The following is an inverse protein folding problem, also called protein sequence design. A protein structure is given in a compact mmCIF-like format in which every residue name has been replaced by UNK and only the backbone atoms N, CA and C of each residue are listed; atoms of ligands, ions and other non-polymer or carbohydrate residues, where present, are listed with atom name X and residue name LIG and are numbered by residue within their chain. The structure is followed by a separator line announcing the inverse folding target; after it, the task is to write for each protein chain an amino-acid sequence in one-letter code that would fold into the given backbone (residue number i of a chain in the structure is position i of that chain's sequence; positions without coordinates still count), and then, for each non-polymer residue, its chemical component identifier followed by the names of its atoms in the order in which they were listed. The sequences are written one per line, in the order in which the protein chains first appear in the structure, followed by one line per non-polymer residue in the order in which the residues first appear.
data_IF_890776010207
#
_entry.id   IF_890776010207
#
_cell.length_a   1.000
_cell.length_b   1.000
_cell.length_c   1.000
_cell.angle_alpha   90.00
_cell.angle_beta   90.00
_cell.angle_gamma   90.00
#
_symmetry.space_group_name_H-M   'P 1'
#
loop_
_entity.id
_entity.type
_entity.pdbx_description
1 polymer ?
#
# COMPACT_ATOMS: atom_id res chain seq x y z
N UNK A 1 65.75 -25.51 -71.79
CA UNK A 1 65.10 -24.53 -70.57
C UNK A 1 64.08 -23.78 -71.55
N UNK A 2 63.52 -23.17 -71.23
CA UNK A 2 62.78 -21.51 -71.45
C UNK A 2 61.06 -22.23 -70.24
N UNK A 3 60.77 -20.70 -69.98
CA UNK A 3 59.57 -20.61 -69.31
C UNK A 3 58.84 -20.01 -70.63
N UNK A 4 57.11 -20.15 -70.42
CA UNK A 4 56.15 -19.26 -70.96
C UNK A 4 55.45 -20.20 -71.55
N UNK A 5 53.82 -19.29 -70.97
CA UNK A 5 52.65 -19.13 -71.10
C UNK A 5 51.50 -20.66 -71.48
N UNK A 6 50.34 -20.23 -70.89
CA UNK A 6 49.54 -19.35 -70.82
C UNK A 6 48.17 -19.45 -70.31
N UNK A 7 46.85 -19.03 -69.51
CA UNK A 7 45.70 -18.92 -69.58
C UNK A 7 45.27 -19.47 -67.80
N UNK A 8 44.62 -17.96 -66.96
CA UNK A 8 43.84 -18.25 -65.90
C UNK A 8 42.38 -18.55 -66.80
N UNK A 9 41.39 -18.92 -65.94
CA UNK A 9 39.99 -19.16 -66.02
C UNK A 9 39.45 -17.72 -64.85
N UNK A 10 39.02 -17.98 -64.65
CA UNK A 10 38.05 -16.26 -64.50
C UNK A 10 37.50 -16.30 -63.14
N UNK A 11 37.69 -14.81 -62.49
CA UNK A 11 37.19 -14.28 -61.20
C UNK A 11 35.63 -15.07 -61.09
N UNK A 12 35.46 -15.32 -59.70
CA UNK A 12 34.11 -15.71 -59.33
C UNK A 12 34.37 -15.91 -57.82
N UNK A 13 34.82 -14.85 -57.03
CA UNK A 13 35.42 -14.64 -55.69
C UNK A 13 34.95 -13.21 -54.84
N UNK A 14 33.68 -13.13 -55.56
CA UNK A 14 33.43 -11.79 -55.20
C UNK A 14 32.01 -11.72 -54.56
N UNK A 15 31.38 -12.84 -54.62
CA UNK A 15 29.89 -12.37 -54.67
C UNK A 15 29.40 -13.32 -52.88
N UNK A 16 30.27 -14.61 -52.85
CA UNK A 16 30.20 -15.24 -51.56
C UNK A 16 30.55 -14.41 -49.99
N UNK A 17 31.66 -13.78 -50.39
CA UNK A 17 32.15 -13.26 -49.34
C UNK A 17 31.09 -11.80 -48.48
N UNK A 18 30.72 -11.37 -49.35
CA UNK A 18 29.88 -10.38 -48.62
C UNK A 18 28.84 -10.90 -47.90
N UNK A 19 28.25 -11.95 -48.54
CA UNK A 19 26.63 -12.65 -47.56
C UNK A 19 27.25 -12.65 -46.42
N UNK A 20 28.55 -13.11 -46.12
CA UNK A 20 29.03 -13.64 -44.55
C UNK A 20 29.43 -12.45 -43.93
N UNK A 21 29.56 -11.18 -43.84
CA UNK A 21 29.64 -10.14 -43.35
C UNK A 21 28.22 -9.41 -42.73
N UNK A 22 27.70 -9.64 -44.11
CA UNK A 22 25.74 -8.66 -42.91
C UNK A 22 25.53 -10.09 -41.70
N UNK A 23 25.53 -11.24 -41.64
CA UNK A 23 24.94 -12.08 -40.44
C UNK A 23 26.50 -11.27 -39.03
N UNK A 24 26.89 -10.89 -39.15
CA UNK A 24 27.96 -10.35 -37.67
C UNK A 24 27.53 -9.16 -37.72
N UNK A 25 27.22 -8.76 -38.81
CA UNK A 25 26.95 -7.13 -38.50
C UNK A 25 25.76 -6.55 -37.00
N UNK A 26 24.67 -8.20 -37.01
CA UNK A 26 23.61 -7.90 -37.08
C UNK A 26 23.58 -8.44 -35.55
N UNK A 27 24.23 -9.57 -35.27
CA UNK A 27 24.69 -9.93 -33.62
C UNK A 27 24.67 -8.80 -32.17
N UNK A 28 25.20 -7.58 -32.75
CA UNK A 28 25.30 -6.42 -31.16
C UNK A 28 24.21 -5.72 -31.00
N UNK A 29 23.02 -6.00 -32.16
CA UNK A 29 21.45 -5.50 -32.49
C UNK A 29 20.94 -6.80 -31.78
N UNK A 30 20.88 -7.57 -31.91
CA UNK A 30 19.79 -8.54 -31.12
C UNK A 30 20.20 -8.82 -29.35
N UNK A 31 21.63 -8.73 -29.67
CA UNK A 31 22.37 -8.61 -27.65
C UNK A 31 21.52 -7.93 -27.09
N UNK A 32 21.64 -6.16 -27.38
CA UNK A 32 20.95 -5.04 -27.33
C UNK A 32 19.82 -5.45 -26.83
N UNK A 33 18.84 -5.57 -28.01
CA UNK A 33 17.59 -5.70 -27.52
C UNK A 33 17.13 -6.83 -26.86
N UNK A 34 17.44 -7.59 -26.70
CA UNK A 34 17.32 -8.97 -26.01
C UNK A 34 17.85 -8.58 -24.23
N UNK A 35 18.81 -7.39 -23.81
CA UNK A 35 19.52 -7.13 -22.77
C UNK A 35 18.14 -6.03 -22.47
N UNK A 36 18.14 -4.96 -23.21
CA UNK A 36 16.76 -4.30 -22.73
C UNK A 36 15.36 -4.70 -22.73
N UNK A 37 14.83 -5.83 -23.61
CA UNK A 37 14.05 -6.61 -22.98
C UNK A 37 13.89 -7.56 -22.00
N UNK A 38 14.91 -8.19 -21.33
CA UNK A 38 15.03 -8.99 -19.92
C UNK A 38 15.09 -7.99 -18.69
N UNK A 39 15.52 -6.37 -19.19
CA UNK A 39 15.25 -5.31 -18.36
C UNK A 39 13.64 -4.91 -18.18
N UNK A 40 12.94 -5.25 -19.42
CA UNK A 40 11.38 -5.15 -19.38
C UNK A 40 11.04 -6.11 -18.18
N UNK A 41 11.48 -7.42 -18.69
CA UNK A 41 10.99 -8.40 -18.27
C UNK A 41 11.11 -8.32 -16.06
N UNK A 42 12.42 -7.86 -16.26
CA UNK A 42 12.55 -7.41 -14.45
C UNK A 42 11.90 -5.75 -14.01
N UNK A 43 10.93 -5.29 -14.44
CA UNK A 43 10.44 -4.50 -14.02
C UNK A 43 8.97 -4.84 -13.27
N UNK A 44 8.94 -6.42 -12.36
CA UNK A 44 7.76 -6.62 -11.54
C UNK A 44 8.17 -7.02 -10.52
N UNK A 45 9.94 -6.22 -10.19
CA UNK A 45 9.96 -6.13 -8.83
C UNK A 45 9.20 -5.26 -7.80
N UNK A 46 7.81 -5.32 -7.35
CA UNK A 46 7.33 -4.59 -6.30
C UNK A 46 8.21 -3.86 -5.97
N UNK A 47 7.86 -2.21 -5.28
CA UNK A 47 9.40 -1.83 -4.91
C UNK A 47 8.91 -1.94 -3.48
N UNK A 48 10.03 -2.24 -3.10
CA UNK A 48 10.35 -3.02 -1.39
C UNK A 48 10.09 -1.24 -1.17
N UNK A 49 8.95 -1.84 -0.56
CA UNK A 49 8.24 -0.47 0.74
C UNK A 49 8.99 -0.44 1.51
N UNK A 50 9.38 0.75 2.31
CA UNK A 50 9.87 0.87 2.96
C UNK A 50 9.64 0.39 4.47
N UNK A 51 10.00 -0.76 5.27
CA UNK A 51 9.76 -1.17 6.34
C UNK A 51 9.95 -0.02 7.73
N UNK A 52 9.80 1.31 7.12
CA UNK A 52 9.87 1.90 8.71
C UNK A 52 8.13 2.00 9.24
N UNK A 53 8.58 1.96 10.78
CA UNK A 53 7.68 2.50 11.23
C UNK A 53 6.92 3.66 10.64
N UNK A 54 5.52 3.89 11.64
CA UNK A 54 4.93 4.99 10.85
C UNK A 54 4.98 6.23 11.66
N UNK A 55 5.19 7.61 10.81
CA UNK A 55 5.32 8.57 11.67
C UNK A 55 3.68 9.12 12.26
N UNK A 56 3.68 9.78 13.11
CA UNK A 56 2.73 10.87 13.55
C UNK A 56 2.17 11.05 12.07
N UNK A 57 0.10 10.84 12.31
CA UNK A 57 -0.38 11.37 11.26
C UNK A 57 -1.79 10.54 11.16
N UNK A 58 -2.37 10.37 9.91
CA UNK A 58 -3.40 9.95 10.21
C UNK A 58 -3.47 9.48 8.72
N UNK A 59 -3.90 7.48 8.34
CA UNK A 59 -3.51 6.97 7.53
C UNK A 59 -4.89 5.93 7.15
N UNK A 60 -4.89 5.63 6.15
CA UNK A 60 -5.84 4.32 5.80
C UNK A 60 -4.98 3.02 5.52
N UNK A 61 -5.66 1.93 6.10
CA UNK A 61 -4.93 0.87 5.70
C UNK A 61 -6.25 -0.17 4.97
N UNK A 62 -6.20 -0.45 3.97
CA UNK A 62 -6.97 -0.98 2.78
C UNK A 62 -7.24 -2.80 3.43
N UNK A 63 -6.68 -3.02 4.09
CA UNK A 63 -6.86 -4.73 4.04
C UNK A 63 -7.25 -4.82 6.45
N UNK A 64 -8.27 -5.95 6.16
CA UNK A 64 -8.51 -6.39 7.25
C UNK A 64 -7.41 -7.09 7.81
N UNK A 65 -6.42 -7.42 7.28
CA UNK A 65 -5.44 -8.31 8.02
C UNK A 65 -4.22 -7.47 8.64
N UNK A 66 -4.79 -7.25 10.01
CA UNK A 66 -3.63 -6.18 10.83
C UNK A 66 -2.54 -6.45 10.84
N UNK A 67 -2.12 -7.80 10.89
CA UNK A 67 -1.30 -8.46 11.61
C UNK A 67 0.07 -7.69 11.04
N UNK A 68 0.21 -7.38 9.48
CA UNK A 68 1.75 -6.32 9.28
C UNK A 68 1.77 -5.11 9.68
N UNK A 69 -0.31 -4.27 10.01
CA UNK A 69 0.15 -3.10 10.55
C UNK A 69 0.52 -2.79 12.04
N UNK A 70 0.11 -3.99 12.60
CA UNK A 70 0.65 -3.93 13.98
C UNK A 70 2.18 -4.47 14.54
N UNK A 71 2.20 -5.49 13.62
CA UNK A 71 3.68 -6.20 13.83
C UNK A 71 4.93 -4.66 13.08
N UNK A 72 4.87 -4.50 12.04
CA UNK A 72 5.90 -3.53 11.41
C UNK A 72 5.38 -2.18 11.45
N UNK A 73 4.31 -1.68 11.06
CA UNK A 73 4.32 -0.39 11.40
C UNK A 73 3.83 0.22 12.54
N UNK A 74 3.35 -0.07 13.79
CA UNK A 74 2.98 0.21 14.77
C UNK A 74 3.77 -0.13 16.22
N UNK A 75 5.06 -1.25 15.17
CA UNK A 75 5.68 -1.45 16.96
C UNK A 75 6.25 -0.76 18.03
N UNK A 76 6.37 0.36 17.55
CA UNK A 76 7.47 1.26 18.19
C UNK A 76 6.10 1.88 19.44
N UNK A 77 4.63 1.77 19.20
CA UNK A 77 3.39 2.34 19.41
C UNK A 77 2.96 1.97 20.71
N UNK A 78 2.49 2.44 21.74
CA UNK A 78 1.17 1.70 22.76
C UNK A 78 -0.09 1.42 21.98
N UNK A 79 -0.35 0.62 21.63
CA UNK A 79 -1.49 0.20 20.44
C UNK A 79 -2.97 0.39 21.59
N UNK A 80 -3.74 1.12 20.94
CA UNK A 80 -5.53 1.13 21.66
C UNK A 80 -6.50 1.30 20.01
N UNK A 81 -7.26 0.53 20.29
CA UNK A 81 -8.61 -0.36 19.25
C UNK A 81 -9.77 0.42 19.68
N UNK A 82 -9.85 0.66 18.17
CA UNK A 82 -11.55 0.57 18.35
C UNK A 82 -12.19 -0.12 17.26
N UNK A 83 -13.08 -0.98 17.54
CA UNK A 83 -13.45 -2.14 16.51
C UNK A 83 -14.68 -2.61 16.33
N UNK A 84 -15.53 -2.80 15.19
CA UNK A 84 -16.47 -3.37 15.05
C UNK A 84 -16.60 -5.06 15.11
N UNK A 85 -15.23 -5.88 14.45
CA UNK A 85 -14.80 -6.75 14.83
C UNK A 85 -13.90 -6.86 15.59
N UNK A 86 -14.11 -7.53 16.70
CA UNK A 86 -13.28 -7.82 17.71
C UNK A 86 -12.24 -9.36 17.12
N UNK A 87 -12.94 -9.96 16.31
CA UNK A 87 -11.53 -10.93 16.02
C UNK A 87 -10.48 -10.30 15.20
N UNK A 88 -10.32 -8.95 14.86
CA UNK A 88 -9.36 -8.31 14.22
C UNK A 88 -8.11 -8.49 15.17
N UNK A 89 -8.42 -7.78 16.34
CA UNK A 89 -7.34 -7.77 17.79
C UNK A 89 -7.25 -9.30 18.58
N UNK A 90 -8.05 -10.06 17.95
CA UNK A 90 -7.85 -11.39 18.87
C UNK A 90 -6.09 -11.98 19.47
N UNK A 91 -6.12 -11.42 18.59
CA UNK A 91 -3.79 -12.04 18.60
C UNK A 91 -3.24 -10.97 19.64
N UNK A 92 -3.81 -10.19 19.74
CA UNK A 92 -3.15 -8.44 20.22
C UNK A 92 -3.54 -8.43 21.58
N UNK A 93 -2.74 -8.03 22.65
CA UNK A 93 -3.20 -7.42 24.18
C UNK A 93 -3.31 -6.14 24.22
N UNK A 94 -4.07 -5.52 24.60
CA UNK A 94 -4.51 -3.88 24.12
C UNK A 94 -5.94 -3.23 24.55
N UNK A 95 -6.09 -2.12 24.92
CA UNK A 95 -7.65 -1.63 25.35
C UNK A 95 -8.12 -1.31 24.08
N UNK A 96 -9.38 -1.92 23.83
CA UNK A 96 -10.28 -1.87 22.88
C UNK A 96 -11.46 -1.00 23.37
N UNK A 97 -12.26 -0.20 22.49
CA UNK A 97 -13.56 0.11 22.28
C UNK A 97 -14.39 -0.41 21.49
N UNK A 98 -15.61 -1.61 21.93
CA UNK A 98 -16.32 -2.33 21.05
C UNK A 98 -17.47 -1.34 20.32
N UNK A 99 -17.74 -1.24 19.31
CA UNK A 99 -18.26 -0.30 18.53
C UNK A 99 -19.56 -1.53 18.68
N UNK A 100 -20.93 -1.37 19.43
CA UNK A 100 -21.77 -2.09 19.29
C UNK A 100 -23.13 -1.68 19.92
N UNK A 101 -24.29 -2.24 19.29
CA UNK A 101 -25.61 -1.95 20.19
C UNK A 101 -26.02 -2.24 21.16
N UNK A 102 -25.19 -3.80 21.38
CA UNK A 102 -24.94 -4.80 22.77
C UNK A 102 -24.76 -4.07 23.65
N UNK A 103 -24.83 -3.70 24.94
CA UNK A 103 -24.37 -2.53 26.02
C UNK A 103 -23.62 -3.77 27.12
N UNK A 104 -22.41 -3.71 27.16
CA UNK A 104 -21.69 -4.77 27.49
C UNK A 104 -20.46 -3.57 27.97
N UNK A 105 -19.47 -4.28 29.27
CA UNK A 105 -18.17 -3.14 29.29
C UNK A 105 -17.37 -3.13 27.92
N UNK A 106 -16.39 -1.94 28.20
CA UNK A 106 -16.06 -1.55 27.11
C UNK A 106 -16.47 -1.29 25.71
N UNK A 107 -18.26 -1.14 25.81
CA UNK A 107 -18.63 -1.08 24.56
C UNK A 107 -19.69 0.79 23.96
N UNK A 108 -19.58 0.67 23.21
CA UNK A 108 -20.62 2.23 22.60
C UNK A 108 -21.64 1.81 21.43
N UNK A 109 -22.75 2.29 21.46
CA UNK A 109 -23.50 2.64 20.25
C UNK A 109 -22.91 3.52 18.89
N UNK A 110 -22.82 2.80 17.85
CA UNK A 110 -22.16 3.49 16.69
C UNK A 110 -23.15 5.22 16.45
N UNK A 111 -24.07 5.54 17.15
CA UNK A 111 -24.87 6.53 17.24
C UNK A 111 -23.75 7.49 17.98
N UNK A 112 -23.28 7.08 18.74
CA UNK A 112 -22.77 8.00 19.88
C UNK A 112 -21.27 8.46 19.61
N UNK A 113 -20.82 9.00 18.56
CA UNK A 113 -20.18 9.31 17.98
C UNK A 113 -19.33 10.68 18.82
N UNK A 114 -19.88 11.56 19.91
CA UNK A 114 -19.26 12.13 20.61
C UNK A 114 -18.96 11.12 21.86
N UNK A 115 -18.85 10.15 21.97
CA UNK A 115 -18.50 9.21 23.41
C UNK A 115 -17.52 8.52 23.21
N UNK A 116 -17.79 7.72 21.54
CA UNK A 116 -16.09 7.87 21.04
C UNK A 116 -15.33 8.39 20.90
N UNK A 117 -15.43 9.71 20.65
CA UNK A 117 -14.75 10.92 20.15
C UNK A 117 -13.56 11.37 22.14
N UNK A 118 -14.23 11.18 23.03
CA UNK A 118 -14.06 11.87 24.32
C UNK A 118 -13.26 10.03 24.70
N UNK A 119 -13.81 8.98 23.96
CA UNK A 119 -13.08 8.29 25.00
C UNK A 119 -11.60 8.00 24.47
N UNK A 120 -11.51 8.26 23.07
CA UNK A 120 -10.51 8.82 22.39
C UNK A 120 -9.97 9.31 23.06
N UNK A 121 -9.50 10.85 22.89
CA UNK A 121 -9.00 12.04 23.52
C UNK A 121 -8.60 12.17 24.70
N UNK A 122 -9.46 11.40 25.83
CA UNK A 122 -8.74 11.05 27.21
C UNK A 122 -8.12 9.02 27.02
N UNK A 123 -8.20 8.74 26.51
CA UNK A 123 -7.09 7.32 26.58
C UNK A 123 -6.11 8.11 25.62
N UNK A 124 -5.96 8.47 24.35
CA UNK A 124 -4.60 9.04 23.62
C UNK A 124 -3.81 9.59 24.00
N UNK A 125 -2.21 9.40 23.96
CA UNK A 125 -1.02 10.70 24.33
C UNK A 125 -0.20 10.06 23.30
N UNK A 126 0.98 10.90 22.65
CA UNK A 126 1.88 11.08 21.73
C UNK A 126 2.37 9.44 22.04
N UNK A 127 2.53 8.26 22.98
CA UNK A 127 3.31 7.33 23.12
C UNK A 127 2.65 6.11 21.77
N UNK A 128 0.85 6.37 21.78
CA UNK A 128 0.07 5.70 21.46
C UNK A 128 0.12 5.58 19.63
N UNK A 129 -0.54 4.68 19.25
CA UNK A 129 -1.16 4.58 17.98
C UNK A 129 -2.60 3.90 18.16
N UNK A 130 -3.92 4.86 17.63
CA UNK A 130 -5.14 4.11 17.66
C UNK A 130 -5.36 3.78 16.14
N UNK A 131 -5.94 1.98 16.38
CA UNK A 131 -6.47 1.14 15.14
C UNK A 131 -8.33 1.42 15.16
N UNK A 132 -8.71 2.08 14.19
CA UNK A 132 -9.93 2.01 14.15
C UNK A 132 -10.51 1.21 12.99
N UNK A 133 -11.60 0.13 13.65
CA UNK A 133 -12.08 -0.51 12.36
C UNK A 133 -13.81 -0.51 12.75
N UNK A 134 -14.10 -0.09 11.29
CA UNK A 134 -15.86 -0.35 11.56
C UNK A 134 -15.86 0.89 10.87
N UNK A 135 -15.57 2.00 10.15
CA UNK A 135 -16.04 3.25 9.39
C UNK A 135 -17.20 3.40 8.35
N UNK A 136 -17.50 1.92 8.04
CA UNK A 136 -18.25 1.64 6.86
C UNK A 136 -19.59 1.46 7.73
N UNK A 137 -19.37 0.81 9.48
CA UNK A 137 -20.61 0.55 10.04
C UNK A 137 -21.15 1.57 10.74
N UNK A 138 -20.11 2.70 10.83
CA UNK A 138 -20.14 4.36 11.42
C UNK A 138 -21.44 4.52 10.15
N UNK A 139 -20.85 4.76 8.70
CA UNK A 139 -21.22 4.96 7.86
C UNK A 139 -22.98 4.80 7.57
N UNK A 140 -22.76 3.46 7.72
CA UNK A 140 -24.68 3.35 7.98
C UNK A 140 -25.23 3.06 9.04
N UNK A 141 -24.99 3.90 10.07
CA UNK A 141 -25.91 4.38 11.23
C UNK A 141 -26.18 5.39 11.20
N UNK A 142 -25.06 6.36 10.40
CA UNK A 142 -25.05 7.93 11.21
C UNK A 142 -24.75 8.46 9.59
N UNK A 143 -24.78 8.03 8.29
CA UNK A 143 -24.42 8.10 7.16
C UNK A 143 -23.14 9.17 7.07
N UNK A 144 -23.08 9.63 5.56
CA UNK A 144 -21.72 9.90 5.35
C UNK A 144 -21.19 10.84 6.24
N UNK A 145 -22.17 11.98 5.91
CA UNK A 145 -21.67 13.47 6.58
C UNK A 145 -21.43 13.49 7.89
N UNK A 146 -22.46 12.91 8.80
CA UNK A 146 -22.04 13.09 10.62
C UNK A 146 -20.43 12.11 10.81
N UNK A 147 -20.61 11.38 10.30
CA UNK A 147 -19.20 10.26 10.28
C UNK A 147 -17.98 10.53 9.29
N UNK A 148 -18.31 11.74 8.56
CA UNK A 148 -16.75 11.99 7.78
C UNK A 148 -16.81 13.11 8.91
N UNK A 149 -17.75 14.03 9.54
CA UNK A 149 -17.17 15.06 10.54
C UNK A 149 -16.30 14.88 11.75
N UNK A 150 -17.20 13.14 12.16
CA UNK A 150 -16.18 12.49 13.59
C UNK A 150 -15.22 12.23 13.38
N UNK A 151 -14.67 11.94 11.92
CA UNK A 151 -13.37 11.01 11.32
C UNK A 151 -12.64 12.71 11.51
N UNK A 152 -12.76 13.89 11.02
CA UNK A 152 -11.96 14.87 10.51
C UNK A 152 -11.36 15.01 12.29
N UNK A 153 -12.78 15.68 13.17
CA UNK A 153 -12.60 16.15 14.53
C UNK A 153 -11.77 14.99 15.38
N UNK A 154 -11.94 13.27 15.00
CA UNK A 154 -10.73 12.86 15.57
C UNK A 154 -9.42 12.43 14.97
N UNK A 155 -9.41 13.04 13.80
CA UNK A 155 -8.09 13.35 12.87
C UNK A 155 -7.22 14.17 14.06
N UNK A 156 -7.80 15.30 13.88
CA UNK A 156 -7.58 16.34 14.33
C UNK A 156 -7.15 16.40 15.78
N UNK A 157 -7.60 16.04 16.81
CA UNK A 157 -7.53 15.65 17.88
C UNK A 157 -6.21 14.73 18.08
N UNK A 158 -5.73 13.75 17.30
CA UNK A 158 -4.82 13.08 17.43
C UNK A 158 -3.65 13.72 16.96
N UNK A 159 -3.72 14.49 15.63
CA UNK A 159 -2.51 15.08 15.28
C UNK A 159 -1.96 16.26 15.96
N UNK A 160 -3.36 16.83 16.97
CA UNK A 160 -2.29 17.82 18.29
C UNK A 160 -1.91 17.08 19.18
N UNK A 161 -1.60 15.77 19.45
CA UNK A 161 -0.86 15.02 20.23
C UNK A 161 0.03 14.34 19.83
N UNK A 162 0.45 14.50 18.16
CA UNK A 162 1.39 13.60 17.67
C UNK A 162 1.53 12.75 17.82
N UNK A 163 0.25 12.02 17.73
CA UNK A 163 0.15 10.38 17.85
C UNK A 163 -0.30 9.86 16.46
N UNK A 164 -0.67 8.48 16.58
CA UNK A 164 -1.11 7.96 15.06
C UNK A 164 -2.64 7.52 15.02
N UNK A 165 -3.65 7.62 13.94
CA UNK A 165 -4.33 7.07 13.65
C UNK A 165 -4.50 6.30 12.53
N UNK A 166 -4.98 4.78 12.22
CA UNK A 166 -5.16 4.38 11.23
C UNK A 166 -6.53 3.56 10.91
N UNK A 167 -7.28 4.22 10.24
CA UNK A 167 -8.60 3.62 9.55
C UNK A 167 -8.24 2.46 9.20
N UNK A 168 -9.25 1.31 9.64
CA UNK A 168 -8.74 0.21 8.72
C UNK A 168 -10.24 -0.01 7.94
N UNK A 169 -9.98 -0.55 6.90
CA UNK A 169 -11.45 -0.02 5.75
C UNK A 169 -11.20 -1.31 4.85
N UNK A 170 -12.23 -2.20 4.30
CA UNK A 170 -12.63 -2.63 3.20
C UNK A 170 -12.95 -1.62 2.25
N UNK A 171 -11.95 -1.43 0.97
CA UNK A 171 -12.17 -0.40 0.02
C UNK A 171 -13.38 -0.84 -0.86
N UNK A 172 -13.64 -2.36 -0.58
CA UNK A 172 -14.88 -3.03 -1.26
C UNK A 172 -16.18 -2.52 -0.94
N UNK A 173 -16.28 -2.20 0.14
CA UNK A 173 -17.05 -2.05 0.81
C UNK A 173 -17.82 -0.64 1.04
N UNK A 174 -17.39 0.50 0.84
CA UNK A 174 -17.14 1.81 0.27
C UNK A 174 -17.48 2.16 -1.04
N UNK A 175 -18.24 3.71 -1.45
CA UNK A 175 -18.64 3.36 -2.28
C UNK A 175 -17.66 4.36 -2.64
N UNK A 176 -17.51 5.06 -4.22
CA UNK A 176 -16.01 5.74 -5.02
C UNK A 176 -16.05 6.83 -4.01
N UNK A 177 -16.87 7.64 -4.35
CA UNK A 177 -17.63 9.64 -3.48
C UNK A 177 -16.70 9.00 -1.74
N UNK A 178 -16.96 7.70 -1.01
CA UNK A 178 -16.38 7.98 0.31
C UNK A 178 -15.07 7.41 0.49
N UNK A 179 -14.60 6.64 -0.72
CA UNK A 179 -13.20 6.51 -0.48
C UNK A 179 -12.34 7.90 -1.07
N UNK A 180 -13.10 8.38 -2.07
CA UNK A 180 -12.08 9.54 -2.46
C UNK A 180 -12.41 10.75 -1.34
N UNK A 181 -13.03 10.79 -0.47
CA UNK A 181 -12.87 11.86 1.04
C UNK A 181 -12.04 11.35 1.84
N UNK A 182 -12.01 10.18 2.07
CA UNK A 182 -11.75 9.46 3.29
C UNK A 182 -9.53 9.63 2.30
N UNK A 183 -9.09 9.05 1.30
CA UNK A 183 -8.18 9.34 0.40
C UNK A 183 -7.39 10.90 0.51
N UNK A 184 -8.55 11.89 0.53
CA UNK A 184 -7.93 13.26 0.42
C UNK A 184 -7.85 13.58 1.84
N UNK A 185 -8.10 12.84 2.73
CA UNK A 185 -8.25 13.73 4.50
C UNK A 185 -7.33 12.60 4.91
N UNK A 186 -6.83 11.64 4.55
CA UNK A 186 -6.13 10.42 5.36
C UNK A 186 -5.21 9.60 4.07
N UNK A 187 -3.55 9.55 4.55
CA UNK A 187 -2.43 8.85 3.85
C UNK A 187 -2.41 7.71 3.65
N UNK A 188 -3.09 7.01 2.13
CA UNK A 188 -3.24 5.50 2.15
C UNK A 188 -1.91 4.90 2.51
N UNK A 189 -2.20 4.16 2.88
CA UNK A 189 -1.28 2.54 3.16
C UNK A 189 -1.32 1.99 2.07
N UNK A 190 -0.14 1.83 1.65
CA UNK A 190 -0.15 0.30 0.58
C UNK A 190 0.64 -0.84 1.06
N UNK A 191 -0.02 -2.02 2.04
CA UNK A 191 0.59 -3.17 2.16
C UNK A 191 0.95 -3.73 0.77
#
# INVERSE_FOLDING_TARGET
MSWMNFMNPPLVLGQELLEGYFILSSLPFVLGVLGNFLRILDTNKKPKQQETPLSSGAWVYPSLNVDYLIANLLKDKKLVGIARNLHLFEKYDFPCLWISKIEKENSVRPTHLEKILHWVVTTITHEHGLIFDGVEYLILENGLEPTFKFLLNLKDHILLRNSILVLVVDERALEERQLSLLYREFRRISP
#
